data_IF_618677382545
#
_entry.id   IF_618677382545
#
_cell.length_a   1.000
_cell.length_b   1.000
_cell.length_c   1.000
_cell.angle_alpha   90.00
_cell.angle_beta   90.00
_cell.angle_gamma   90.00
#
_symmetry.space_group_name_H-M   'P 1'
#
loop_
_entity.id
_entity.type
_entity.pdbx_description
1 polymer ?
#
# COMPACT_ATOMS: atom_id res chain seq x y z
N UNK A 1 13.03 -13.41 12.59
CA UNK A 1 11.93 -15.12 12.46
C UNK A 1 11.61 -15.78 11.74
N UNK A 2 11.85 -16.99 10.61
CA UNK A 2 12.00 -17.01 9.22
C UNK A 2 10.25 -17.83 8.81
N UNK A 3 9.77 -17.07 8.18
CA UNK A 3 8.66 -17.28 7.56
C UNK A 3 8.99 -18.98 6.69
N UNK A 4 8.77 -20.51 7.58
CA UNK A 4 8.55 -21.37 6.43
C UNK A 4 7.72 -21.45 5.57
N UNK A 5 8.74 -21.41 4.14
CA UNK A 5 8.25 -21.12 2.72
C UNK A 5 8.36 -19.70 2.04
N UNK A 6 9.02 -18.57 2.70
CA UNK A 6 8.68 -17.39 2.42
C UNK A 6 9.96 -17.07 1.26
N UNK A 7 9.77 -16.45 0.17
CA UNK A 7 10.50 -15.67 -0.59
C UNK A 7 11.21 -14.44 0.54
N UNK A 8 12.26 -13.87 0.51
CA UNK A 8 12.59 -13.15 1.09
C UNK A 8 11.81 -11.60 1.52
N UNK A 9 11.55 -11.39 2.25
CA UNK A 9 11.10 -10.47 2.85
C UNK A 9 12.26 -9.33 2.95
N UNK A 10 12.02 -7.72 2.00
CA UNK A 10 12.98 -6.93 1.70
C UNK A 10 11.93 -5.54 2.56
N UNK A 11 12.54 -5.35 3.69
CA UNK A 11 12.15 -3.56 3.82
C UNK A 11 12.81 -2.80 3.56
N UNK A 12 12.11 -1.98 2.35
CA UNK A 12 12.24 -0.47 1.84
C UNK A 12 11.69 0.52 2.39
N UNK A 13 12.20 1.37 3.06
CA UNK A 13 11.29 2.82 3.62
C UNK A 13 10.71 3.33 2.22
N UNK A 14 9.99 4.18 2.75
CA UNK A 14 9.29 4.70 1.88
C UNK A 14 9.38 5.94 2.41
N UNK A 15 9.17 6.83 1.32
CA UNK A 15 8.95 8.36 2.44
C UNK A 15 7.94 9.07 1.51
N UNK A 16 7.13 8.89 0.72
CA UNK A 16 6.40 9.67 -0.12
C UNK A 16 5.34 8.50 -0.49
N UNK A 17 4.53 8.45 -1.11
CA UNK A 17 3.11 7.80 -2.21
C UNK A 17 2.89 9.29 -3.06
N UNK A 18 3.93 9.10 -4.18
CA UNK A 18 3.98 10.12 -5.41
C UNK A 18 2.23 9.99 -5.94
N UNK A 19 2.41 9.01 -6.04
CA UNK A 19 1.63 8.91 -7.53
C UNK A 19 0.26 7.75 -6.95
N UNK A 20 -0.82 7.42 -7.34
CA UNK A 20 -2.33 6.61 -7.09
C UNK A 20 -2.67 6.71 -8.33
N UNK A 21 -2.50 5.66 -9.45
CA UNK A 21 -3.69 5.42 -10.49
C UNK A 21 -4.50 4.38 -10.16
N UNK A 22 -6.08 4.61 -10.22
CA UNK A 22 -6.67 4.19 -10.12
C UNK A 22 -7.58 3.51 -11.37
N UNK A 23 -7.28 2.47 -12.34
CA UNK A 23 -8.48 2.19 -13.42
C UNK A 23 -9.55 1.78 -13.24
N UNK A 24 -10.45 2.72 -13.96
CA UNK A 24 -12.04 2.37 -13.80
C UNK A 24 -12.65 1.12 -14.82
N UNK A 25 -11.30 0.57 -15.05
CA UNK A 25 -11.79 -0.63 -16.18
C UNK A 25 -12.13 -1.92 -15.02
N UNK A 26 -12.29 -2.93 -14.99
CA UNK A 26 -13.23 -4.13 -14.29
C UNK A 26 -12.26 -4.83 -14.46
N UNK A 27 -11.53 -5.20 -15.07
CA UNK A 27 -10.03 -6.17 -15.44
C UNK A 27 -8.09 -5.40 -14.86
N UNK A 28 -8.79 -3.88 -14.55
CA UNK A 28 -7.56 -3.75 -14.46
C UNK A 28 -7.65 -2.90 -12.89
N UNK A 29 -6.21 -2.99 -12.24
CA UNK A 29 -6.68 -2.75 -10.87
C UNK A 29 -5.96 -1.54 -10.40
N UNK A 30 -5.19 -1.10 -9.77
CA UNK A 30 -4.15 -0.21 -9.68
C UNK A 30 -2.82 0.23 -9.78
N UNK A 31 -2.15 1.04 -9.95
CA UNK A 31 -0.68 1.36 -10.22
C UNK A 31 -0.65 2.57 -8.97
N UNK A 32 0.40 2.03 -8.17
CA UNK A 32 1.02 3.03 -6.97
C UNK A 32 2.47 3.46 -7.19
N UNK A 33 3.19 5.01 -6.97
CA UNK A 33 4.11 5.20 -7.23
C UNK A 33 4.50 5.25 -5.92
N UNK A 34 5.82 4.66 -5.24
CA UNK A 34 6.30 4.82 -4.06
C UNK A 34 7.74 5.34 -4.09
N UNK A 35 7.77 6.29 -3.37
CA UNK A 35 9.77 6.96 -3.24
C UNK A 35 9.95 6.79 -2.53
N UNK A 36 11.52 6.38 -2.49
CA UNK A 36 12.38 5.78 -1.32
C UNK A 36 13.53 6.24 -1.10
N UNK A 37 13.82 5.64 0.30
CA UNK A 37 15.89 6.36 0.62
C UNK A 37 16.25 5.52 -0.29
N UNK A 38 15.97 4.18 -0.96
CA UNK A 38 17.15 3.39 -1.70
C UNK A 38 16.98 3.83 -2.83
N UNK A 39 18.23 3.26 -3.42
CA UNK A 39 18.84 3.79 -4.90
C UNK A 39 17.48 3.48 -6.13
N UNK A 40 16.15 3.37 -5.78
CA UNK A 40 14.86 3.06 -6.77
C UNK A 40 13.79 3.20 -5.62
N UNK A 41 12.77 4.07 -6.62
CA UNK A 41 11.45 4.31 -6.42
C UNK A 41 10.78 2.86 -6.89
N UNK A 42 9.50 2.56 -6.14
CA UNK A 42 8.79 1.20 -6.39
C UNK A 42 7.41 1.87 -7.49
N UNK A 43 7.22 0.66 -8.19
CA UNK A 43 5.50 0.87 -8.65
C UNK A 43 4.83 -0.66 -8.17
N UNK A 44 3.99 -0.14 -7.18
CA UNK A 44 3.09 -1.32 -6.61
C UNK A 44 1.78 -1.76 -8.00
N UNK A 45 1.51 -2.45 -8.55
CA UNK A 45 0.84 -2.92 -9.52
C UNK A 45 0.26 -3.88 -9.02
N UNK A 46 -1.49 -3.70 -8.63
CA UNK A 46 -2.19 -4.23 -7.62
C UNK A 46 -3.73 -4.74 -9.14
N UNK A 47 -3.99 -5.86 -8.68
CA UNK A 47 -5.02 -6.23 -9.17
C UNK A 47 -6.40 -5.77 -8.88
N UNK A 48 -7.34 -5.81 -9.69
CA UNK A 48 -8.70 -5.45 -8.82
C UNK A 48 -8.72 -6.41 -7.38
N UNK A 49 -8.79 -7.65 -7.22
CA UNK A 49 -8.91 -8.50 -6.20
C UNK A 49 -8.30 -7.72 -4.44
N UNK A 50 -6.96 -7.54 -5.12
CA UNK A 50 -5.68 -7.09 -3.71
C UNK A 50 -6.13 -5.60 -3.16
N UNK A 51 -6.62 -4.95 -5.00
CA UNK A 51 -6.95 -3.31 -5.05
C UNK A 51 -7.75 -3.48 -3.41
N UNK A 52 -9.23 -3.82 -3.86
CA UNK A 52 -10.52 -4.18 -2.53
C UNK A 52 -9.81 -4.14 -1.40
N UNK A 53 -8.56 -5.23 -1.18
CA UNK A 53 -8.20 -5.78 -0.37
C UNK A 53 -6.96 -4.66 0.83
N UNK A 54 -6.48 -4.17 -0.05
CA UNK A 54 -5.76 -2.87 0.99
C UNK A 54 -6.95 -1.83 1.00
N UNK A 55 -7.52 -1.47 0.16
CA UNK A 55 -9.06 -0.22 0.47
C UNK A 55 -9.98 -0.28 1.91
N UNK A 56 -9.72 -2.30 1.83
CA UNK A 56 -10.64 -2.31 3.64
C UNK A 56 -9.88 -2.41 4.44
N UNK A 57 -8.15 -2.76 4.20
CA UNK A 57 -7.54 -2.51 5.39
C UNK A 57 -7.10 -0.80 5.71
N UNK A 58 -6.85 -0.04 4.92
CA UNK A 58 -6.47 1.34 4.65
C UNK A 58 -7.83 1.83 5.78
N UNK A 59 -8.84 1.70 5.59
CA UNK A 59 -10.17 1.94 5.53
C UNK A 59 -10.07 1.82 7.25
N UNK A 60 -9.69 0.83 7.85
CA UNK A 60 -10.08 0.01 9.30
C UNK A 60 -8.83 0.84 9.75
N UNK A 61 -7.50 1.02 8.83
CA UNK A 61 -6.34 2.03 9.60
C UNK A 61 -7.05 3.10 9.89
N UNK A 62 -7.42 3.80 9.07
CA UNK A 62 -8.01 5.05 9.32
C UNK A 62 -8.69 5.39 10.32
N UNK A 63 -9.98 4.19 10.74
CA UNK A 63 -10.67 4.57 11.98
C UNK A 63 -9.72 4.62 13.09
N UNK A 64 -8.73 3.57 12.90
CA UNK A 64 -7.62 3.53 14.53
C UNK A 64 -7.10 4.55 14.84
N UNK A 65 -6.99 5.09 13.72
CA UNK A 65 -6.01 6.66 13.63
C UNK A 65 -7.23 7.73 14.12
N UNK A 66 -8.49 7.58 13.88
CA UNK A 66 -9.36 8.83 14.62
C UNK A 66 -9.75 8.91 15.87
N UNK A 67 -9.35 7.63 16.30
CA UNK A 67 -9.60 7.23 18.04
C UNK A 67 -8.29 8.45 18.60
N UNK A 68 -7.34 8.23 17.85
CA UNK A 68 -5.96 8.89 18.88
C UNK A 68 -5.94 10.47 18.64
N UNK A 69 -6.65 10.96 17.50
CA UNK A 69 -7.18 12.38 17.51
C UNK A 69 -7.26 13.12 18.69
N UNK A 70 -7.15 13.82 19.18
CA UNK A 70 -7.95 14.45 20.47
C UNK A 70 -8.85 15.57 19.82
N UNK A 71 -9.80 14.41 20.34
CA UNK A 71 -11.08 15.26 20.39
C UNK A 71 -11.14 17.11 21.00
N UNK A 72 -10.90 17.87 20.33
CA UNK A 72 -10.98 19.30 20.65
C UNK A 72 -12.00 19.94 21.49
#
# INVERSE_FOLDING_TARGET
MPSITGKPIIEIPVVNVSEVVVTTDMGEGAMIKLETEADADLWLVLSPTVLVQLEVMLARAAQEQAKKVPRQ
#
